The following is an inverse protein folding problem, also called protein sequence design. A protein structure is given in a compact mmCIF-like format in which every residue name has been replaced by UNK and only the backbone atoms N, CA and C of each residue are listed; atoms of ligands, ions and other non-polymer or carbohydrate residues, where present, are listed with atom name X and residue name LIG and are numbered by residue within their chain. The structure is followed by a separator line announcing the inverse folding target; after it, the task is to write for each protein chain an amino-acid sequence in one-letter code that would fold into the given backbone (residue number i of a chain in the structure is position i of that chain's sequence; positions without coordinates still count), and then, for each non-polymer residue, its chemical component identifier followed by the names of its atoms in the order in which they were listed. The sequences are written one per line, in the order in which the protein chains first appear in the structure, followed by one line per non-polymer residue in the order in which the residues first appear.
data_IF_643852552984
#
_entry.id   IF_643852552984
#
_cell.length_a   1.000
_cell.length_b   1.000
_cell.length_c   1.000
_cell.angle_alpha   90.00
_cell.angle_beta   90.00
_cell.angle_gamma   90.00
#
_symmetry.space_group_name_H-M   'P 1'
#
loop_
_entity.id
_entity.type
_entity.pdbx_description
1 polymer ?
#
# COMPACT_ATOMS: atom_id res chain seq x y z
N UNK A 1 32.59 -60.28 49.58
CA UNK A 1 32.42 -59.04 49.28
C UNK A 1 31.78 -58.89 47.91
N UNK A 2 30.78 -57.40 48.21
CA UNK A 2 29.81 -57.50 46.77
C UNK A 2 30.42 -57.61 45.66
N UNK A 3 29.13 -58.20 44.77
CA UNK A 3 28.32 -57.39 43.58
C UNK A 3 27.19 -58.00 42.72
N UNK A 4 26.10 -57.49 43.33
CA UNK A 4 25.09 -58.80 42.40
C UNK A 4 24.63 -57.28 41.42
N UNK A 5 24.34 -57.62 39.94
CA UNK A 5 23.87 -56.86 38.82
C UNK A 5 23.00 -57.08 38.60
N UNK A 6 21.94 -56.42 38.36
CA UNK A 6 20.50 -57.05 38.09
C UNK A 6 20.95 -56.00 36.95
N UNK A 7 20.69 -56.90 35.81
CA UNK A 7 20.08 -56.66 34.27
C UNK A 7 18.63 -55.93 34.31
N UNK A 8 18.33 -54.41 34.26
CA UNK A 8 17.43 -53.94 33.85
C UNK A 8 16.96 -53.98 32.60
N UNK A 9 15.31 -54.55 31.73
CA UNK A 9 15.37 -54.01 30.74
C UNK A 9 15.06 -53.02 30.41
N UNK A 10 15.26 -52.25 29.49
CA UNK A 10 14.70 -50.89 29.39
C UNK A 10 13.42 -51.10 27.54
N UNK A 11 12.42 -50.70 28.10
CA UNK A 11 11.41 -50.49 27.16
C UNK A 11 11.54 -49.38 26.25
N UNK A 12 11.96 -48.92 25.25
CA UNK A 12 11.62 -47.47 24.53
C UNK A 12 10.63 -47.30 24.11
N UNK A 13 9.76 -46.60 24.90
CA UNK A 13 8.71 -46.19 24.34
C UNK A 13 8.97 -44.50 23.88
N UNK A 14 8.57 -44.93 22.35
CA UNK A 14 8.24 -44.26 21.89
C UNK A 14 7.25 -42.79 21.54
N UNK A 15 7.67 -41.47 22.21
CA UNK A 15 6.39 -40.75 21.86
C UNK A 15 7.56 -39.59 21.24
N UNK A 16 7.85 -39.47 19.75
CA UNK A 16 7.93 -38.81 19.10
C UNK A 16 7.04 -38.15 18.11
N UNK A 17 5.42 -37.02 18.44
CA UNK A 17 4.82 -36.56 17.32
C UNK A 17 5.80 -35.55 17.22
N UNK A 18 5.99 -35.84 15.84
CA UNK A 18 6.90 -34.62 15.03
C UNK A 18 5.23 -34.49 14.59
N UNK A 19 4.58 -33.06 15.06
CA UNK A 19 3.75 -32.24 14.66
C UNK A 19 4.50 -31.79 13.40
N UNK A 20 4.02 -32.27 11.88
CA UNK A 20 3.96 -31.87 10.99
C UNK A 20 3.67 -30.33 10.60
N UNK A 21 3.98 -29.22 11.09
CA UNK A 21 3.05 -27.96 10.57
C UNK A 21 2.52 -28.16 9.13
N UNK A 22 1.20 -28.68 8.89
CA UNK A 22 0.96 -28.37 7.63
C UNK A 22 1.10 -27.23 6.65
N UNK A 23 1.33 -26.98 5.48
CA UNK A 23 1.66 -25.98 5.22
C UNK A 23 1.04 -25.02 4.97
N UNK A 24 0.66 -23.69 4.96
CA UNK A 24 -0.66 -23.38 4.53
C UNK A 24 -0.96 -23.00 3.54
N UNK A 25 -1.61 -23.57 2.80
CA UNK A 25 -2.65 -23.58 1.68
C UNK A 25 -2.58 -22.34 1.13
N UNK A 26 -2.22 -21.53 -0.20
CA UNK A 26 -2.11 -20.52 -0.30
C UNK A 26 -2.31 -21.16 -2.17
N UNK A 27 -2.43 -19.87 -2.90
CA UNK A 27 -2.64 -19.52 -4.54
C UNK A 27 -1.39 -20.39 -5.02
N UNK A 28 -1.66 -20.50 -6.45
CA UNK A 28 -0.67 -20.86 -6.86
C UNK A 28 0.87 -20.49 -6.64
N UNK A 29 2.26 -21.32 -6.73
CA UNK A 29 3.17 -20.86 -6.83
C UNK A 29 3.01 -19.87 -8.30
N UNK A 30 4.20 -18.77 -8.49
CA UNK A 30 4.76 -18.56 -9.29
C UNK A 30 6.06 -19.30 -9.84
N UNK A 31 6.18 -19.55 -11.27
CA UNK A 31 7.14 -19.96 -11.93
C UNK A 31 8.32 -19.19 -11.19
N UNK A 32 9.14 -20.43 -11.43
CA UNK A 32 10.90 -19.97 -10.76
C UNK A 32 11.41 -19.51 -11.98
N UNK A 33 11.53 -19.20 -13.66
CA UNK A 33 11.98 -18.47 -14.47
C UNK A 33 10.79 -17.39 -14.27
N UNK A 34 11.78 -16.01 -15.09
CA UNK A 34 11.47 -14.82 -15.13
C UNK A 34 10.11 -14.93 -16.30
N UNK A 35 9.05 -14.23 -15.95
CA UNK A 35 7.53 -14.83 -16.25
C UNK A 35 6.73 -13.28 -16.66
N UNK A 36 5.94 -13.24 -17.71
CA UNK A 36 4.48 -12.71 -17.65
C UNK A 36 3.70 -12.19 -16.76
N UNK A 37 2.65 -11.64 -16.24
CA UNK A 37 1.70 -11.25 -15.51
C UNK A 37 0.79 -12.25 -14.82
N UNK A 38 1.01 -13.31 -13.97
CA UNK A 38 -0.39 -14.76 -13.37
C UNK A 38 -1.08 -13.53 -13.09
N UNK A 39 -2.37 -13.80 -12.91
CA UNK A 39 -3.90 -13.25 -12.66
C UNK A 39 -3.60 -14.22 -11.18
N UNK A 40 -3.98 -14.11 -9.75
CA UNK A 40 -3.97 -15.01 -8.64
C UNK A 40 -5.21 -14.93 -7.91
N UNK A 41 -6.17 -15.83 -7.79
CA UNK A 41 -7.52 -16.22 -6.93
C UNK A 41 -6.69 -16.39 -5.43
N UNK A 42 -6.28 -15.67 -4.46
CA UNK A 42 -6.40 -16.64 -3.07
C UNK A 42 -6.92 -17.15 -2.82
N UNK A 43 -6.35 -18.28 -1.41
CA UNK A 43 -7.27 -19.30 -1.07
C UNK A 43 -7.20 -18.78 0.30
N UNK A 44 -8.12 -18.82 1.20
CA UNK A 44 -8.42 -18.73 2.80
C UNK A 44 -7.55 -19.29 3.18
N UNK A 45 -6.41 -18.60 4.35
CA UNK A 45 -5.56 -18.79 5.26
C UNK A 45 -5.48 -18.65 6.58
N UNK A 46 -5.40 -19.52 7.39
CA UNK A 46 -5.43 -19.41 8.46
C UNK A 46 -4.32 -18.68 9.57
N UNK A 47 -4.16 -17.89 9.63
CA UNK A 47 -3.71 -16.52 10.25
C UNK A 47 -3.60 -16.55 12.02
N UNK A 48 -2.99 -16.62 12.93
CA UNK A 48 -2.76 -16.24 14.27
C UNK A 48 -4.25 -16.58 14.84
N UNK A 49 -5.17 -18.07 14.65
CA UNK A 49 -5.78 -18.69 14.75
C UNK A 49 -7.41 -18.28 14.15
N UNK A 50 -7.15 -17.41 13.17
CA UNK A 50 -8.22 -17.16 12.18
C UNK A 50 -8.22 -17.35 11.14
N UNK A 51 -9.61 -17.74 10.46
CA UNK A 51 -9.36 -18.03 9.20
C UNK A 51 -9.65 -16.60 8.44
N UNK A 52 -8.61 -16.42 7.34
CA UNK A 52 -8.60 -14.44 6.54
C UNK A 52 -9.23 -15.36 5.22
N UNK A 53 -10.22 -14.75 4.73
CA UNK A 53 -10.76 -15.04 3.43
C UNK A 53 -10.43 -13.26 2.36
N UNK A 54 -9.57 -13.34 0.83
CA UNK A 54 -9.79 -12.01 1.39
C UNK A 54 -11.05 -11.66 -0.24
N UNK A 55 -12.21 -10.85 -0.14
CA UNK A 55 -12.84 -9.97 -0.69
C UNK A 55 -12.55 -8.77 -1.15
N UNK A 56 -13.30 -8.23 -2.18
CA UNK A 56 -13.80 -7.14 -1.93
C UNK A 56 -15.20 -6.03 -1.16
N UNK A 57 -15.86 -5.26 -1.48
CA UNK A 57 -16.16 -4.66 -0.53
C UNK A 57 -17.54 -5.01 -0.31
N UNK A 58 -18.03 -6.10 -1.07
CA UNK A 58 -20.02 -6.68 -1.38
C UNK A 58 -20.46 -5.62 -0.70
N UNK A 59 -20.76 -4.74 -1.37
CA UNK A 59 -21.75 -2.94 -1.55
C UNK A 59 -22.73 -4.12 -2.51
N UNK A 60 -23.93 -3.65 -2.26
CA UNK A 60 -24.50 -4.14 -3.19
C UNK A 60 -24.53 -3.42 -5.05
N UNK A 61 -24.40 -4.67 -5.28
CA UNK A 61 -24.17 -4.24 -6.80
C UNK A 61 -22.67 -4.76 -7.17
N UNK A 62 -21.89 -4.72 -6.24
CA UNK A 62 -19.93 -5.31 -6.41
C UNK A 62 -20.02 -6.86 -6.37
N UNK A 63 -19.32 -6.92 -7.44
CA UNK A 63 -18.48 -8.50 -7.15
C UNK A 63 -17.64 -8.27 -5.90
N UNK A 64 -17.85 -9.03 -5.19
CA UNK A 64 -16.91 -9.28 -4.14
C UNK A 64 -15.69 -10.31 -4.09
N UNK A 65 -15.34 -10.77 -5.57
CA UNK A 65 -14.39 -11.59 -5.91
C UNK A 65 -12.98 -10.71 -6.00
N UNK A 66 -12.09 -11.28 -5.02
CA UNK A 66 -11.07 -10.57 -4.81
C UNK A 66 -9.62 -11.08 -5.74
N UNK A 67 -8.86 -10.54 -6.33
CA UNK A 67 -7.76 -11.03 -7.15
C UNK A 67 -6.56 -10.19 -6.98
N UNK A 68 -5.03 -11.02 -7.12
CA UNK A 68 -4.10 -10.21 -7.14
C UNK A 68 -3.24 -10.39 -8.63
N UNK A 69 -1.87 -9.63 -8.78
CA UNK A 69 -0.88 -10.18 -10.03
C UNK A 69 -0.30 -10.16 -9.58
N UNK A 70 0.95 -11.28 -9.88
CA UNK A 70 2.28 -11.23 -9.38
C UNK A 70 3.05 -11.72 -10.92
N UNK A 71 4.54 -11.17 -10.91
CA UNK A 71 5.28 -11.76 -12.24
C UNK A 71 6.60 -11.86 -11.50
N UNK A 72 7.40 -12.84 -12.28
CA UNK A 72 8.67 -13.24 -11.96
C UNK A 72 9.64 -12.58 -12.65
N UNK A 73 10.73 -11.36 -12.06
CA UNK A 73 11.71 -10.61 -12.56
C UNK A 73 12.89 -11.66 -13.19
N UNK A 74 13.81 -10.90 -13.88
CA UNK A 74 14.92 -11.83 -14.19
C UNK A 74 16.10 -11.45 -12.54
N UNK A 75 15.99 -10.12 -11.79
CA UNK A 75 16.80 -9.85 -10.93
C UNK A 75 15.89 -10.38 -9.73
N UNK A 76 17.14 -10.99 -8.62
CA UNK A 76 15.94 -11.12 -7.23
C UNK A 76 15.77 -10.05 -6.32
N UNK A 77 15.11 -9.16 -6.87
CA UNK A 77 13.96 -7.75 -6.65
C UNK A 77 12.90 -7.72 -6.46
N UNK A 78 12.21 -7.60 -5.16
CA UNK A 78 10.97 -7.06 -5.37
C UNK A 78 9.83 -5.77 -5.31
N UNK A 79 9.40 -5.92 -5.95
CA UNK A 79 8.04 -4.68 -6.06
C UNK A 79 6.74 -5.47 -4.84
N UNK A 80 6.60 -4.32 -4.59
CA UNK A 80 4.98 -4.67 -3.71
C UNK A 80 4.34 -3.49 -4.46
N UNK A 81 3.23 -3.41 -4.85
CA UNK A 81 2.73 -2.31 -5.59
C UNK A 81 1.34 -2.19 -5.01
N UNK A 82 0.75 -1.37 -4.41
CA UNK A 82 -0.44 -1.29 -3.87
C UNK A 82 -1.18 -0.18 -4.71
N UNK A 83 -2.35 -0.66 -5.15
CA UNK A 83 -3.29 0.46 -6.42
C UNK A 83 -4.14 1.13 -5.57
N UNK A 84 -4.59 2.48 -6.67
CA UNK A 84 -5.58 3.63 -6.27
C UNK A 84 -6.71 2.97 -6.73
N UNK A 85 -7.74 4.39 -5.83
CA UNK A 85 -8.90 3.52 -6.23
C UNK A 85 -10.01 4.81 -5.06
N UNK A 86 -9.38 5.51 -4.81
CA UNK A 86 -10.68 6.20 -3.80
C UNK A 86 -11.06 6.21 -2.20
N UNK A 87 -11.56 6.26 -1.88
CA UNK A 87 -11.95 5.52 -0.23
C UNK A 87 -13.24 6.14 -0.12
N UNK A 88 -14.00 5.42 1.36
CA UNK A 88 -14.92 5.83 1.76
C UNK A 88 -15.26 5.43 3.27
N UNK A 89 -15.50 6.54 3.99
CA UNK A 89 -15.67 6.55 6.00
C UNK A 89 -17.16 6.98 6.55
N UNK A 90 -17.96 7.21 5.78
CA UNK A 90 -19.54 7.65 6.19
C UNK A 90 -20.50 7.48 5.36
N UNK A 91 -21.50 7.48 5.90
CA UNK A 91 -22.91 7.54 5.38
C UNK A 91 -22.66 8.11 3.72
N UNK A 92 -22.63 9.47 3.30
CA UNK A 92 -22.40 10.30 2.23
C UNK A 92 -21.16 9.15 0.76
N UNK A 93 -20.22 9.30 1.55
CA UNK A 93 -19.11 8.87 0.82
C UNK A 93 -18.99 7.40 0.41
N UNK A 94 -19.63 6.22 1.52
CA UNK A 94 -19.86 4.97 0.99
C UNK A 94 -21.02 4.54 0.08
N UNK A 95 -22.35 5.50 0.00
CA UNK A 95 -22.98 5.66 -0.99
C UNK A 95 -23.10 5.83 -2.23
N UNK A 96 -21.93 6.24 -2.81
CA UNK A 96 -21.17 6.53 -4.35
C UNK A 96 -20.31 5.38 -4.63
N UNK A 97 -20.59 4.14 -4.47
CA UNK A 97 -19.51 2.83 -4.76
C UNK A 97 -19.23 3.55 -6.38
N UNK A 98 -17.79 3.43 -7.19
CA UNK A 98 -17.43 3.07 -8.06
C UNK A 98 -17.12 1.51 -8.60
N UNK A 99 -18.62 0.69 -9.89
CA UNK A 99 -18.65 -0.49 -9.98
C UNK A 99 -17.86 -0.75 -11.45
N UNK A 100 -17.78 -1.92 -11.81
CA UNK A 100 -17.63 -1.94 -13.11
C UNK A 100 -18.53 -1.05 -13.95
N UNK A 101 -19.91 -1.27 -14.21
CA UNK A 101 -20.92 -0.60 -14.88
C UNK A 101 -20.44 0.47 -15.03
N UNK A 102 -19.79 1.41 -14.32
CA UNK A 102 -19.49 2.87 -14.28
C UNK A 102 -18.58 2.99 -15.05
N UNK A 103 -18.51 4.13 -16.28
CA UNK A 103 -17.39 4.28 -17.07
C UNK A 103 -16.49 5.46 -16.94
N UNK A 104 -16.27 6.26 -15.64
CA UNK A 104 -15.83 7.09 -15.58
C UNK A 104 -15.34 6.79 -14.21
N UNK A 105 -14.45 7.98 -14.00
CA UNK A 105 -13.75 7.77 -12.58
C UNK A 105 -14.21 8.45 -11.70
N UNK A 106 -14.80 9.33 -11.89
CA UNK A 106 -15.37 10.85 -11.60
C UNK A 106 -17.19 9.75 -10.82
N UNK A 107 -17.32 8.75 -11.32
CA UNK A 107 -18.69 7.91 -11.16
C UNK A 107 -18.76 7.42 -9.86
N UNK A 108 -17.83 7.40 -8.53
CA UNK A 108 -17.78 7.03 -7.60
C UNK A 108 -16.75 7.72 -6.69
N UNK A 109 -16.68 7.55 -5.28
CA UNK A 109 -15.99 7.97 -4.18
C UNK A 109 -14.71 6.92 -4.23
N UNK A 110 -15.01 5.62 -4.59
CA UNK A 110 -14.31 4.31 -4.47
C UNK A 110 -14.66 3.38 -5.07
N UNK A 111 -13.39 2.38 -5.53
CA UNK A 111 -13.81 0.91 -6.05
C UNK A 111 -14.34 0.39 -4.88
N UNK A 112 -15.28 -0.07 -5.31
CA UNK A 112 -15.86 -1.07 -4.86
C UNK A 112 -15.90 -2.62 -5.05
N UNK A 113 -15.30 -2.53 -6.25
CA UNK A 113 -15.23 -3.99 -6.87
C UNK A 113 -14.12 -4.05 -7.89
N UNK A 114 -13.17 -5.22 -8.33
CA UNK A 114 -12.05 -5.02 -9.36
C UNK A 114 -12.45 -4.60 -10.47
N UNK A 115 -11.61 -3.95 -11.11
CA UNK A 115 -12.78 -3.10 -12.65
C UNK A 115 -11.41 -3.38 -13.51
N UNK A 116 -11.97 -4.09 -14.71
CA UNK A 116 -11.18 -4.03 -15.77
C UNK A 116 -9.46 -3.43 -16.16
N UNK A 117 -9.96 -2.19 -15.56
CA UNK A 117 -8.37 -1.62 -15.67
C UNK A 117 -7.64 -1.39 -14.16
N UNK A 118 -7.56 -2.64 -13.66
CA UNK A 118 -6.71 -2.79 -12.67
C UNK A 118 -6.03 -4.11 -12.71
N UNK A 119 -5.67 -4.64 -14.26
CA UNK A 119 -4.76 -5.54 -14.85
C UNK A 119 -3.50 -4.62 -14.73
N UNK A 120 -2.35 -5.07 -14.20
CA UNK A 120 -1.40 -4.69 -14.54
C UNK A 120 -0.56 -4.45 -16.16
N UNK A 121 -1.16 -5.37 -17.19
CA UNK A 121 -0.78 -5.82 -18.25
C UNK A 121 -1.43 -4.89 -19.16
N UNK A 122 -2.56 -3.66 -18.49
CA UNK A 122 -2.99 -2.28 -19.24
C UNK A 122 -2.04 -1.00 -18.68
N UNK A 123 -1.64 -1.01 -17.66
CA UNK A 123 -0.84 -0.21 -16.90
C UNK A 123 0.14 0.18 -17.95
N UNK A 124 0.59 1.68 -17.36
CA UNK A 124 1.79 2.28 -18.11
C UNK A 124 2.47 2.45 -16.75
N UNK A 125 3.70 3.51 -17.25
CA UNK A 125 4.97 3.73 -16.31
C UNK A 125 6.25 2.93 -16.02
N UNK A 126 5.85 2.86 -14.50
CA UNK A 126 6.05 1.60 -13.89
C UNK A 126 6.12 0.11 -14.44
N UNK A 127 4.86 0.00 -14.97
CA UNK A 127 4.91 -1.30 -15.63
C UNK A 127 5.22 -1.67 -17.27
N UNK A 128 5.89 -0.05 -17.43
CA UNK A 128 5.68 -0.38 -19.14
C UNK A 128 7.19 -1.40 -19.10
N UNK A 129 7.29 -2.75 -18.33
CA UNK A 129 8.33 -3.46 -18.47
C UNK A 129 9.87 -3.23 -19.85
N UNK A 130 9.01 -3.29 -20.72
CA UNK A 130 10.30 -3.20 -22.48
C UNK A 130 11.11 -1.89 -22.23
N UNK A 131 10.70 -0.85 -21.67
CA UNK A 131 11.18 0.44 -21.40
C UNK A 131 12.61 0.17 -21.18
N UNK A 132 13.69 0.46 -21.54
CA UNK A 132 14.86 0.80 -20.98
C UNK A 132 15.14 1.12 -19.79
N UNK A 133 14.52 3.01 -19.66
CA UNK A 133 14.36 3.63 -18.83
C UNK A 133 13.79 3.72 -17.49
N UNK A 134 13.00 2.01 -17.76
CA UNK A 134 12.25 1.78 -16.18
C UNK A 134 13.31 1.04 -15.15
N UNK A 135 13.47 1.26 -14.20
CA UNK A 135 14.27 1.38 -12.96
C UNK A 135 14.51 -0.07 -12.31
N UNK A 136 13.06 -0.51 -12.83
CA UNK A 136 12.49 -1.59 -12.26
C UNK A 136 12.42 -2.79 -13.57
N UNK A 137 12.16 -2.74 -14.29
CA UNK A 137 11.63 -3.24 -15.61
C UNK A 137 12.17 -4.88 -15.18
N UNK A 138 13.63 -5.21 -14.59
CA UNK A 138 14.18 -6.83 -14.16
C UNK A 138 13.85 -7.42 -13.24
N UNK A 139 12.83 -6.98 -12.14
CA UNK A 139 12.39 -6.83 -10.98
C UNK A 139 11.19 -7.84 -11.05
N UNK A 140 11.09 -8.45 -9.95
CA UNK A 140 9.70 -9.34 -10.06
C UNK A 140 8.95 -8.31 -9.21
N UNK A 141 7.35 -8.59 -9.34
CA UNK A 141 6.30 -7.41 -9.09
C UNK A 141 5.17 -8.41 -8.01
N UNK A 142 4.46 -7.66 -6.94
CA UNK A 142 3.60 -8.19 -6.64
C UNK A 142 2.00 -7.01 -6.69
N UNK A 143 1.37 -7.35 -7.32
CA UNK A 143 0.36 -6.10 -7.28
C UNK A 143 -1.03 -6.70 -6.85
N UNK A 144 -1.01 -5.71 -5.79
CA UNK A 144 -2.45 -5.64 -4.82
C UNK A 144 -3.52 -4.66 -5.65
N UNK A 145 -4.29 -5.60 -5.71
CA UNK A 145 -5.71 -3.95 -6.67
C UNK A 145 -6.36 -3.39 -5.51
N UNK A 146 -7.01 -2.29 -5.76
CA UNK A 146 -7.66 -1.75 -4.75
C UNK A 146 -9.95 -2.00 -4.97
N UNK A 147 -10.29 -2.58 -3.89
CA UNK A 147 -11.95 -2.44 -4.16
C UNK A 147 -12.38 -2.37 -2.58
N UNK A 148 -11.67 -2.48 -1.78
CA UNK A 148 -12.18 -2.27 0.09
C UNK A 148 -13.16 -1.08 0.55
N UNK A 149 -12.36 0.38 -0.56
CA UNK A 149 -13.15 1.36 0.11
C UNK A 149 -12.06 2.38 1.40
N UNK A 150 -11.11 1.33 2.18
CA UNK A 150 -10.87 1.80 3.04
C UNK A 150 -9.09 1.55 3.09
N UNK A 151 -8.59 2.25 1.94
CA UNK A 151 -6.98 2.32 1.63
C UNK A 151 -6.04 1.23 1.95
N UNK A 152 -6.22 0.27 1.71
CA UNK A 152 -6.01 -0.97 2.12
C UNK A 152 -5.39 -1.13 3.52
N UNK A 153 -6.64 -0.70 4.30
CA UNK A 153 -6.04 -0.78 5.98
C UNK A 153 -7.17 -0.84 6.73
N UNK A 154 -8.27 -1.37 6.34
CA UNK A 154 -9.39 -2.23 6.85
C UNK A 154 -9.51 -2.93 7.02
N UNK A 155 -10.11 -3.70 8.69
CA UNK A 155 -10.15 -5.06 8.87
C UNK A 155 -11.61 -5.07 9.93
N UNK A 156 -12.67 -5.00 8.71
CA UNK A 156 -14.21 -4.40 9.57
C UNK A 156 -15.43 -4.76 8.62
N UNK A 157 -16.29 -5.20 8.98
CA UNK A 157 -17.94 -4.73 8.55
C UNK A 157 -18.52 -3.84 9.10
N UNK A 158 -18.65 -2.76 8.39
CA UNK A 158 -19.07 -1.48 8.82
C UNK A 158 -20.64 -1.44 8.14
N UNK A 159 -21.56 -1.18 8.61
CA UNK A 159 -23.42 -0.50 7.99
C UNK A 159 -23.24 0.59 8.31
N UNK A 160 -23.99 1.63 6.79
CA UNK A 160 -23.50 2.56 6.12
C UNK A 160 -25.66 2.70 6.16
N UNK A 161 -25.74 3.90 5.68
CA UNK A 161 -27.24 4.22 5.48
C UNK A 161 -26.82 5.33 4.38
N UNK A 162 -27.77 5.33 3.13
CA UNK A 162 -27.86 5.88 2.15
C UNK A 162 -28.68 7.32 2.45
N UNK A 163 -28.04 8.50 2.28
CA UNK A 163 -28.78 9.91 2.67
C UNK A 163 -29.85 9.78 1.50
N UNK A 164 -29.93 9.34 0.67
CA UNK A 164 -30.47 9.91 -0.40
C UNK A 164 -32.17 8.95 -0.38
N UNK A 165 -31.54 7.52 -0.04
CA UNK A 165 -32.63 6.36 -0.26
C UNK A 165 -32.98 6.02 1.10
N UNK A 166 -32.41 6.43 1.84
CA UNK A 166 -32.82 6.09 3.60
C UNK A 166 -32.49 4.76 3.49
N UNK A 167 -31.83 3.64 2.83
CA UNK A 167 -32.06 2.43 3.05
C UNK A 167 -30.59 1.61 3.76
N UNK A 168 -30.41 0.87 4.24
CA UNK A 168 -29.10 0.29 5.14
C UNK A 168 -28.49 -0.64 4.06
N UNK A 169 -27.12 -0.64 4.29
CA UNK A 169 -26.25 -1.43 3.52
C UNK A 169 -25.00 -1.77 4.43
N UNK A 170 -24.46 -3.07 4.22
CA UNK A 170 -23.18 -3.59 4.64
C UNK A 170 -21.57 -3.03 3.82
N UNK A 171 -20.73 -3.02 3.79
CA UNK A 171 -19.73 -3.00 3.52
C UNK A 171 -18.20 -3.58 3.86
N UNK A 172 -17.61 -4.47 3.16
CA UNK A 172 -16.48 -4.83 3.80
C UNK A 172 -15.35 -4.42 3.56
N UNK A 173 -15.18 -3.55 4.78
CA UNK A 173 -13.44 -2.80 4.60
C UNK A 173 -12.49 -4.40 5.26
N UNK A 174 -11.52 -4.34 4.12
CA UNK A 174 -10.98 -5.95 4.33
C UNK A 174 -9.71 -5.66 3.29
N UNK A 175 -9.15 -4.31 3.54
CA UNK A 175 -7.97 -4.07 2.86
C UNK A 175 -6.66 -4.79 3.52
N UNK A 176 -6.83 -4.49 4.79
CA UNK A 176 -5.53 -5.14 5.70
C UNK A 176 -5.80 -6.88 5.81
N UNK A 177 -7.20 -7.74 5.88
CA UNK A 177 -7.14 -8.95 5.34
C UNK A 177 -6.77 -9.71 3.97
N UNK A 178 -7.12 -8.53 3.19
CA UNK A 178 -6.50 -9.10 2.08
C UNK A 178 -5.30 -9.52 1.61
N UNK A 179 -4.85 -8.00 2.21
CA UNK A 179 -2.91 -8.08 2.23
C UNK A 179 -2.38 -9.30 2.91
N UNK A 180 -3.20 -9.39 4.30
CA UNK A 180 -2.58 -10.18 5.11
C UNK A 180 -1.94 -11.93 4.49
N UNK A 181 -3.42 -12.42 3.44
CA UNK A 181 -3.58 -13.32 3.13
C UNK A 181 -2.52 -13.11 1.88
N UNK A 182 -2.32 -12.04 0.70
CA UNK A 182 -1.48 -11.65 0.11
C UNK A 182 0.15 -12.06 0.11
N UNK A 183 0.33 -11.73 1.69
CA UNK A 183 1.62 -11.30 2.18
C UNK A 183 2.09 -13.13 2.94
N UNK A 184 1.31 -14.12 2.98
CA UNK A 184 1.38 -15.09 3.59
C UNK A 184 1.85 -15.80 1.75
N UNK A 185 1.11 -15.78 0.70
CA UNK A 185 1.54 -15.83 -0.01
C UNK A 185 3.12 -15.82 -0.87
N UNK A 186 3.37 -14.49 -0.36
CA UNK A 186 4.78 -13.89 -0.64
C UNK A 186 5.67 -14.54 -0.15
N UNK A 187 5.40 -14.74 0.94
CA UNK A 187 6.32 -15.49 2.20
C UNK A 187 6.73 -16.93 1.60
N UNK A 188 5.88 -17.60 0.56
CA UNK A 188 6.44 -19.13 -0.19
C UNK A 188 6.38 -18.89 -1.31
N UNK A 189 6.54 -17.52 -2.00
CA UNK A 189 7.24 -17.44 -3.62
C UNK A 189 7.95 -16.32 -3.71
N UNK A 190 8.90 -16.02 -2.63
CA UNK A 190 9.66 -15.19 -2.63
C UNK A 190 10.71 -15.31 -1.46
N UNK A 191 12.09 -15.69 -1.65
CA UNK A 191 12.89 -15.87 -0.86
C UNK A 191 14.64 -15.05 -0.58
N UNK A 192 14.77 -13.83 0.61
CA UNK A 192 15.50 -13.07 0.70
C UNK A 192 15.61 -12.35 -0.76
N UNK A 193 14.98 -11.35 -0.96
CA UNK A 193 15.24 -10.14 -1.80
C UNK A 193 16.28 -9.48 -1.76
N UNK A 194 16.98 -9.17 -2.90
CA UNK A 194 18.38 -8.22 -2.58
C UNK A 194 17.92 -6.55 -1.95
N UNK A 195 17.01 -6.15 -2.92
CA UNK A 195 16.05 -5.00 -2.73
C UNK A 195 14.45 -5.25 -2.66
N UNK A 196 13.65 -4.46 -2.25
CA UNK A 196 12.45 -4.35 -2.03
C UNK A 196 11.84 -2.72 -2.00
N UNK A 197 10.76 -2.85 -2.97
CA UNK A 197 10.24 -1.73 -2.76
C UNK A 197 8.78 -1.94 -2.67
N UNK A 198 8.15 -0.74 -1.51
CA UNK A 198 7.05 -0.89 -1.48
C UNK A 198 6.31 0.26 -1.75
N UNK A 199 5.32 0.19 -2.70
CA UNK A 199 4.86 1.49 -3.25
C UNK A 199 3.31 1.21 -3.60
N UNK A 200 3.17 2.50 -4.16
CA UNK A 200 1.79 2.13 -4.64
C UNK A 200 0.98 3.94 -4.85
N UNK A 201 -0.10 4.03 -5.45
CA UNK A 201 -0.60 5.28 -6.00
C UNK A 201 -1.78 5.21 -5.46
N UNK A 202 -1.95 6.84 -5.10
CA UNK A 202 -3.18 7.37 -4.42
C UNK A 202 -3.91 6.80 -3.21
N UNK A 203 -4.78 5.37 -3.23
CA UNK A 203 -5.00 5.14 -1.69
C UNK A 203 -3.89 3.65 -1.53
N UNK A 204 -3.33 3.92 -2.23
CA UNK A 204 -2.31 2.74 -2.48
C UNK A 204 -1.27 2.89 -1.60
N UNK A 205 -0.50 4.81 -1.85
CA UNK A 205 0.27 5.17 -1.07
C UNK A 205 0.16 4.98 -0.02
N UNK A 206 -1.07 4.79 0.95
CA UNK A 206 -1.30 4.67 2.22
C UNK A 206 -1.28 3.22 2.58
N UNK A 207 -1.59 2.40 1.85
CA UNK A 207 -1.35 0.96 1.69
C UNK A 207 -0.33 0.48 2.02
N UNK A 208 0.55 1.33 0.74
CA UNK A 208 2.17 1.16 0.85
C UNK A 208 2.68 1.23 2.40
N UNK A 209 1.97 2.62 3.13
CA UNK A 209 2.96 2.85 4.50
C UNK A 209 2.27 2.08 5.87
N UNK A 210 1.28 1.46 5.26
CA UNK A 210 0.12 0.60 6.22
C UNK A 210 1.19 -0.77 6.52
N UNK A 211 1.51 -1.01 5.35
CA UNK A 211 2.19 -2.75 5.26
C UNK A 211 3.83 -2.65 5.21
N UNK A 212 4.24 -1.67 5.20
CA UNK A 212 5.90 -1.80 4.89
C UNK A 212 6.44 -2.45 6.32
N UNK A 213 5.78 -2.39 7.50
CA UNK A 213 6.65 -2.72 8.35
C UNK A 213 6.27 -4.79 8.26
N UNK A 214 5.09 -4.55 7.99
CA UNK A 214 4.80 -6.77 8.00
C UNK A 214 5.30 -7.02 6.86
N UNK A 215 5.78 -6.28 5.55
CA UNK A 215 6.63 -6.86 4.68
C UNK A 215 8.10 -7.25 4.74
N UNK A 216 8.79 -5.68 5.98
CA UNK A 216 9.87 -5.52 6.45
C UNK A 216 10.55 -7.00 7.11
N UNK A 217 9.17 -7.47 7.70
CA UNK A 217 9.56 -8.77 8.98
C UNK A 217 9.65 -9.49 8.24
N UNK A 218 8.88 -9.55 6.66
CA UNK A 218 8.82 -10.95 6.28
C UNK A 218 10.15 -11.35 5.54
N UNK A 219 10.77 -10.05 4.66
CA UNK A 219 12.29 -10.38 3.90
C UNK A 219 13.06 -9.43 4.65
N UNK A 220 13.84 -9.40 5.94
CA UNK A 220 14.58 -8.80 6.96
C UNK A 220 15.88 -8.51 6.24
N UNK A 221 16.70 -9.00 4.58
CA UNK A 221 18.06 -9.40 4.72
C UNK A 221 18.20 -8.47 3.92
N UNK A 222 17.95 -7.35 2.95
CA UNK A 222 17.59 -6.81 1.76
C UNK A 222 17.71 -5.23 2.17
N UNK A 223 17.67 -4.00 1.46
CA UNK A 223 17.08 -2.85 1.31
C UNK A 223 15.78 -2.95 1.34
N UNK A 224 15.60 -1.68 1.91
CA UNK A 224 14.30 -1.12 1.80
C UNK A 224 13.72 -0.21 1.22
N UNK A 225 13.11 0.18 0.32
CA UNK A 225 12.47 1.63 -0.05
C UNK A 225 10.77 1.70 0.14
N UNK A 226 10.36 2.73 0.91
CA UNK A 226 9.23 3.15 0.57
C UNK A 226 8.66 3.98 0.28
N UNK A 227 8.19 4.04 -1.09
CA UNK A 227 7.50 5.04 -2.03
C UNK A 227 5.78 5.36 -1.98
N UNK A 228 5.26 6.45 -1.68
CA UNK A 228 4.04 7.04 -1.75
C UNK A 228 4.45 7.99 -2.98
N UNK A 229 3.09 7.22 -3.60
CA UNK A 229 2.75 8.21 -5.19
C UNK A 229 1.43 8.74 -4.65
N UNK A 230 1.71 10.07 -4.60
CA UNK A 230 0.03 11.05 -4.72
C UNK A 230 -0.16 10.81 -3.20
N UNK A 231 -0.21 10.26 -1.84
CA UNK A 231 -0.43 10.03 -1.04
C UNK A 231 0.07 10.96 0.22
N UNK A 232 -0.06 11.88 0.76
CA UNK A 232 0.90 12.79 1.45
C UNK A 232 0.57 12.83 3.05
N UNK A 233 -0.47 12.09 3.76
CA UNK A 233 -0.90 12.18 4.68
C UNK A 233 -1.51 13.18 5.36
N UNK A 234 -1.99 14.15 4.83
CA UNK A 234 -3.06 15.25 5.43
C UNK A 234 -4.41 14.89 5.80
N UNK A 235 -4.88 14.64 6.70
CA UNK A 235 -5.88 14.12 6.85
C UNK A 235 -6.64 15.34 8.19
N UNK A 236 -8.13 15.22 7.94
CA UNK A 236 -8.37 16.18 9.50
C UNK A 236 -8.69 14.80 10.46
N UNK A 237 -8.75 15.55 11.62
CA UNK A 237 -9.26 14.84 13.40
C UNK A 237 -10.48 13.70 13.13
N UNK A 238 -11.63 14.38 12.83
CA UNK A 238 -12.33 14.42 12.21
C UNK A 238 -12.76 12.45 11.61
N UNK A 239 -11.80 13.04 10.58
CA UNK A 239 -11.98 11.74 9.07
C UNK A 239 -10.97 10.43 10.16
N UNK A 240 -9.84 10.69 10.69
CA UNK A 240 -9.27 9.96 11.28
C UNK A 240 -10.26 9.03 12.24
N UNK A 241 -11.10 9.95 13.11
CA UNK A 241 -12.05 9.21 14.04
C UNK A 241 -13.07 8.20 13.52
N UNK A 242 -13.81 8.94 12.41
CA UNK A 242 -14.37 8.37 11.39
C UNK A 242 -14.13 6.79 11.05
N UNK A 243 -12.58 7.11 10.40
CA UNK A 243 -11.88 5.97 9.76
C UNK A 243 -11.64 4.98 10.62
N UNK A 244 -11.19 5.49 12.00
CA UNK A 244 -10.77 4.22 12.74
C UNK A 244 -12.42 3.60 13.39
N UNK A 245 -13.13 4.11 13.51
CA UNK A 245 -14.71 3.72 13.87
C UNK A 245 -15.20 2.91 12.95
N UNK A 246 -15.16 3.51 11.14
CA UNK A 246 -15.50 2.59 10.08
C UNK A 246 -14.47 1.57 9.74
N UNK A 247 -13.51 1.49 9.34
CA UNK A 247 -12.50 0.71 9.19
C UNK A 247 -11.83 -0.10 9.82
N UNK A 248 -11.85 0.00 10.87
CA UNK A 248 -10.91 -0.27 12.20
C UNK A 248 -9.87 -0.51 11.96
N UNK A 249 -8.54 0.81 11.45
CA UNK A 249 -7.73 1.01 10.39
C UNK A 249 -6.75 0.36 11.22
N UNK A 250 -6.01 -0.29 10.74
CA UNK A 250 -4.59 -1.68 10.89
C UNK A 250 -3.68 -1.42 10.76
N UNK A 251 -3.21 -0.17 11.57
CA UNK A 251 -1.46 -0.04 12.32
C UNK A 251 -0.64 -1.37 12.53
N UNK A 252 0.50 -1.33 12.28
CA UNK A 252 1.63 -2.36 12.94
C UNK A 252 1.95 -1.82 14.45
N UNK A 253 1.43 -2.60 15.22
CA UNK A 253 2.02 -2.30 16.68
C UNK A 253 3.24 -2.04 16.98
N UNK A 254 4.25 -2.67 16.39
CA UNK A 254 5.75 -2.69 16.40
C UNK A 254 6.12 -1.35 16.06
N UNK A 255 5.36 -0.36 15.21
CA UNK A 255 5.96 0.63 14.85
C UNK A 255 5.04 1.51 15.65
N UNK A 256 3.86 1.66 15.77
CA UNK A 256 2.39 2.56 16.64
C UNK A 256 2.28 2.36 18.29
N UNK A 257 2.52 1.30 18.46
CA UNK A 257 2.22 0.75 20.05
C UNK A 257 0.63 -0.46 20.08
N UNK A 258 0.64 -0.89 20.56
CA UNK A 258 -0.80 -1.85 21.26
C UNK A 258 -1.95 -0.59 20.51
N UNK A 259 -2.38 0.10 21.17
CA UNK A 259 -3.51 1.01 20.91
C UNK A 259 -3.62 1.80 19.19
N UNK A 260 -2.65 1.62 18.65
CA UNK A 260 -2.51 1.86 17.13
C UNK A 260 -2.89 3.57 16.67
N UNK A 261 -3.54 4.07 17.63
CA UNK A 261 -3.81 4.96 17.74
C UNK A 261 -2.93 6.38 16.60
N UNK A 262 -3.03 7.06 16.01
CA UNK A 262 -2.71 7.91 15.52
C UNK A 262 -3.44 9.20 15.50
N UNK A 263 -3.31 10.30 15.28
CA UNK A 263 -3.49 11.95 15.53
C UNK A 263 -3.05 12.42 14.74
N UNK A 264 -4.25 13.20 13.94
CA UNK A 264 -4.19 14.08 12.76
C UNK A 264 -2.28 14.84 12.43
N UNK A 265 -1.84 14.92 13.29
CA UNK A 265 -0.79 15.89 13.82
C UNK A 265 0.90 15.24 13.89
N UNK A 266 -0.03 13.64 13.97
CA UNK A 266 0.94 12.18 13.81
C UNK A 266 0.99 11.74 12.22
N UNK A 267 2.45 10.99 12.10
CA UNK A 267 3.35 11.26 10.82
C UNK A 267 3.40 9.92 10.64
N UNK A 268 2.59 8.75 9.98
CA UNK A 268 2.72 7.96 9.74
C UNK A 268 4.11 7.21 8.86
N UNK A 269 4.92 8.26 8.02
CA UNK A 269 5.79 7.90 7.37
C UNK A 269 7.38 8.25 8.15
N UNK A 270 6.31 9.36 8.56
CA UNK A 270 7.79 9.78 9.28
C UNK A 270 8.46 9.37 10.36
N UNK A 271 7.20 8.36 11.28
CA UNK A 271 7.32 7.30 12.16
C UNK A 271 7.88 6.20 11.61
N UNK A 272 7.78 5.77 10.53
CA UNK A 272 8.59 4.41 9.44
C UNK A 272 9.83 4.78 9.60
N UNK A 273 10.34 6.04 9.06
CA UNK A 273 11.39 6.68 8.68
C UNK A 273 12.32 6.55 10.33
N UNK A 274 11.83 6.59 11.21
CA UNK A 274 12.30 6.62 12.38
C UNK A 274 12.49 5.88 12.80
N UNK A 275 11.85 4.40 12.67
CA UNK A 275 11.76 3.22 13.22
C UNK A 275 12.92 2.37 12.47
N UNK A 276 12.88 2.67 11.15
CA UNK A 276 13.81 2.17 10.15
C UNK A 276 14.37 2.87 9.65
N UNK A 277 15.75 2.99 10.50
CA UNK A 277 16.90 4.32 10.01
C UNK A 277 17.71 3.78 8.52
N UNK A 278 17.60 2.35 8.50
CA UNK A 278 18.42 1.96 7.41
C UNK A 278 17.69 1.89 6.48
N UNK A 279 16.45 1.66 6.26
CA UNK A 279 15.65 1.81 5.00
C UNK A 279 15.19 2.85 4.63
N UNK A 280 15.29 3.22 3.15
CA UNK A 280 14.60 4.64 2.66
C UNK A 280 13.14 4.91 2.31
N UNK A 281 13.04 6.19 2.66
CA UNK A 281 11.27 6.33 2.25
C UNK A 281 11.49 7.57 1.66
N UNK A 282 9.89 7.96 0.53
CA UNK A 282 9.99 8.67 -0.81
C UNK A 282 8.55 9.03 -0.46
N UNK A 283 8.14 10.60 -0.80
CA UNK A 283 6.96 10.83 -1.63
C UNK A 283 7.19 11.05 -3.08
N UNK A 284 6.38 11.32 -3.46
CA UNK A 284 6.06 12.45 -4.73
C UNK A 284 4.32 12.89 -4.73
N UNK A 285 4.52 13.84 -4.76
CA UNK A 285 3.29 14.42 -5.04
C UNK A 285 3.63 15.91 -6.30
N UNK A 286 2.25 16.26 -6.95
CA UNK A 286 2.05 17.42 -7.50
C UNK A 286 1.95 18.68 -6.27
N UNK A 287 2.02 20.08 -6.54
CA UNK A 287 2.27 21.00 -5.64
C UNK A 287 0.68 20.98 -5.18
N UNK A 288 -0.69 21.00 -6.66
CA UNK A 288 -1.83 21.05 -5.93
C UNK A 288 -2.70 20.05 -6.61
N UNK A 289 -2.47 18.69 -5.97
CA UNK A 289 -2.40 17.68 -6.28
C UNK A 289 -4.56 17.66 -6.02
N UNK A 290 -5.15 16.90 -7.24
CA UNK A 290 -6.48 17.88 -7.33
C UNK A 290 -7.51 16.98 -6.64
N UNK A 291 -7.08 15.29 -6.81
CA UNK A 291 -7.65 14.18 -5.83
C UNK A 291 -7.64 14.58 -4.56
N UNK A 292 -6.30 14.74 -3.87
CA UNK A 292 -5.82 14.98 -2.70
C UNK A 292 -6.20 16.37 -1.97
N UNK A 293 -6.33 17.15 -2.79
CA UNK A 293 -7.69 18.32 -2.35
C UNK A 293 -9.43 18.15 -2.05
N UNK A 294 -9.75 17.77 -3.23
CA UNK A 294 -11.19 17.20 -3.34
C UNK A 294 -11.28 15.94 -2.20
N UNK A 295 -10.53 15.21 -1.50
CA UNK A 295 -10.86 14.26 -0.12
C UNK A 295 -10.87 15.18 0.90
N UNK A 296 -9.64 15.95 0.90
CA UNK A 296 -9.72 17.42 2.40
C UNK A 296 -10.97 18.18 2.39
N UNK A 297 -11.33 18.46 1.44
CA UNK A 297 -12.92 19.17 1.28
C UNK A 297 -13.92 18.39 1.77
N UNK A 298 -13.81 17.05 1.43
CA UNK A 298 -15.17 15.89 1.92
C UNK A 298 -14.85 15.82 3.33
N UNK A 299 -13.45 15.91 3.61
CA UNK A 299 -13.16 16.04 4.81
C UNK A 299 -13.78 17.07 5.71
N UNK A 300 -14.43 18.03 5.00
CA UNK A 300 -15.34 19.37 5.76
C UNK A 300 -14.10 20.91 6.15
N UNK A 301 -13.15 20.54 5.09
CA UNK A 301 -11.91 21.81 5.04
C UNK A 301 -12.87 22.81 4.58
N UNK A 302 -12.54 24.03 4.74
CA UNK A 302 -13.12 25.22 3.86
C UNK A 302 -11.97 25.66 3.19
N UNK A 303 -11.45 25.98 1.79
CA UNK A 303 -10.56 26.45 0.71
C UNK A 303 -9.49 25.49 0.88
N UNK A 304 -9.53 23.85 1.06
CA UNK A 304 -9.27 22.64 1.27
C UNK A 304 -7.69 22.89 0.48
N UNK A 305 -7.86 23.53 -0.86
CA UNK A 305 -6.79 23.28 -1.80
C UNK A 305 -5.48 23.96 -1.31
N UNK A 306 -5.69 25.06 -0.41
CA UNK A 306 -4.62 26.16 0.23
C UNK A 306 -4.58 25.76 1.16
N UNK A 307 -5.54 25.15 1.67
CA UNK A 307 -5.08 24.59 3.11
C UNK A 307 -4.59 22.93 3.17
N UNK A 308 -4.98 22.49 1.95
CA UNK A 308 -3.97 21.04 1.45
C UNK A 308 -2.66 21.26 1.03
N UNK A 309 -2.11 22.56 0.31
CA UNK A 309 -0.90 22.10 -0.45
C UNK A 309 -0.56 22.96 1.26
N UNK A 310 -0.90 24.17 2.15
CA UNK A 310 -0.04 24.45 3.24
C UNK A 310 0.31 23.07 4.05
N UNK A 311 -0.30 22.16 4.97
CA UNK A 311 -0.56 21.25 5.44
C UNK A 311 1.10 20.12 4.56
N UNK A 312 0.62 19.54 3.51
CA UNK A 312 1.45 18.95 2.93
C UNK A 312 2.91 19.31 2.45
N UNK A 313 3.02 21.12 2.53
CA UNK A 313 4.36 21.43 2.04
C UNK A 313 4.67 21.44 3.81
N UNK A 314 4.32 21.83 4.91
CA UNK A 314 4.85 21.61 6.36
C UNK A 314 5.16 20.65 6.76
N UNK A 315 4.20 19.23 6.25
CA UNK A 315 4.65 17.74 6.31
C UNK A 315 5.60 17.55 6.00
N UNK A 316 5.72 17.12 4.23
CA UNK A 316 6.87 16.84 4.11
C UNK A 316 8.13 17.94 4.88
N UNK A 317 8.46 18.89 4.90
CA UNK A 317 9.26 19.73 5.48
C UNK A 317 9.76 18.86 6.82
N UNK A 318 8.58 18.55 7.06
CA UNK A 318 9.41 17.87 8.59
C UNK A 318 10.28 16.71 8.24
N UNK A 319 9.46 15.53 7.15
CA UNK A 319 9.74 14.39 6.89
C UNK A 319 11.24 14.27 6.37
N UNK A 320 11.54 15.74 5.50
CA UNK A 320 12.87 15.71 4.85
C UNK A 320 14.19 16.10 5.93
N UNK A 321 13.73 16.44 7.08
CA UNK A 321 14.62 16.15 7.80
C UNK A 321 15.12 15.15 8.53
N UNK A 322 14.73 13.62 8.16
CA UNK A 322 15.26 12.73 8.42
C UNK A 322 15.85 12.56 7.33
N UNK A 323 17.50 11.67 8.19
CA UNK A 323 18.46 11.45 7.06
C UNK A 323 17.70 10.24 5.91
N UNK A 324 16.90 9.43 6.06
CA UNK A 324 16.57 8.49 5.06
C UNK A 324 15.64 8.66 4.30
N UNK A 325 15.05 10.18 4.50
CA UNK A 325 13.84 10.16 4.07
C UNK A 325 13.86 11.64 2.59
N UNK A 326 13.37 11.28 1.36
CA UNK A 326 13.42 12.05 -0.17
C UNK A 326 11.98 12.43 -0.39
N UNK A 327 11.81 13.54 -0.54
CA UNK A 327 10.48 14.25 -1.47
C UNK A 327 10.81 14.38 -2.96
N UNK A 328 9.45 14.00 -4.12
CA UNK A 328 9.37 14.62 -5.15
C UNK A 328 8.63 15.58 -5.04
N UNK A 329 8.46 16.71 -4.96
CA UNK A 329 7.38 17.69 -5.37
C UNK A 329 7.56 18.44 -7.08
N UNK A 330 5.83 18.39 -7.60
CA UNK A 330 6.31 18.70 -8.86
C UNK A 330 5.20 19.55 -9.23
N UNK A 331 4.92 20.34 -10.15
CA UNK A 331 4.34 21.36 -10.76
C UNK A 331 3.34 20.71 -11.21
N UNK A 332 2.03 21.60 -11.22
CA UNK A 332 0.28 21.84 -11.14
C UNK A 332 0.13 20.45 -10.70
N UNK A 333 -0.98 19.94 -11.22
CA UNK A 333 -2.24 19.38 -10.52
C UNK A 333 -2.91 17.57 -10.87
N UNK A 334 -1.62 17.06 -11.78
CA UNK A 334 -1.74 16.00 -12.22
C UNK A 334 -1.87 14.75 -10.22
N UNK A 335 -2.82 14.07 -10.50
CA UNK A 335 -3.05 12.94 -9.62
C UNK A 335 -2.23 11.37 -9.90
N UNK A 336 -1.17 11.26 -9.34
CA UNK A 336 -0.18 9.92 -9.30
C UNK A 336 0.66 10.26 -10.37
N UNK A 337 1.81 9.37 -10.15
CA UNK A 337 2.93 9.51 -11.96
C UNK A 337 3.37 7.84 -12.26
N UNK A 338 3.24 7.18 -11.01
CA UNK A 338 3.17 5.49 -11.29
C UNK A 338 2.95 4.50 -12.46
N UNK A 339 1.86 5.05 -12.21
CA UNK A 339 0.78 4.19 -14.24
C UNK A 339 0.65 4.98 -14.67
N UNK A 340 1.67 5.90 -15.06
CA UNK A 340 1.42 6.88 -16.52
C UNK A 340 2.54 7.30 -17.44
N UNK A 341 2.78 7.51 -18.20
CA UNK A 341 3.60 8.34 -19.05
C UNK A 341 4.51 8.88 -18.50
N UNK A 342 3.96 10.12 -17.60
CA UNK A 342 4.39 11.21 -16.76
C UNK A 342 6.01 10.33 -15.94
N UNK A 343 5.58 9.42 -15.38
CA UNK A 343 7.15 8.52 -15.43
C UNK A 343 8.16 8.89 -15.52
N UNK A 344 8.26 8.85 -17.18
CA UNK A 344 9.48 9.12 -17.92
C UNK A 344 10.00 10.51 -18.70
N UNK A 345 8.41 11.15 -18.11
CA UNK A 345 8.56 12.63 -18.73
C UNK A 345 8.40 13.71 -17.76
N UNK A 346 8.33 13.76 -16.65
CA UNK A 346 8.32 14.44 -15.32
C UNK A 346 9.50 15.20 -15.20
N UNK A 347 9.77 16.34 -15.44
CA UNK A 347 10.90 16.95 -14.71
C UNK A 347 11.40 18.17 -13.87
N UNK A 348 9.95 18.72 -13.81
CA UNK A 348 9.67 20.10 -13.24
C UNK A 348 10.12 20.48 -11.82
N UNK A 349 10.77 18.79 -11.39
CA UNK A 349 11.36 19.13 -9.95
C UNK A 349 12.68 19.29 -10.17
N UNK A 350 13.30 19.53 -11.39
CA UNK A 350 14.65 19.24 -11.86
C UNK A 350 14.99 18.23 -12.35
N UNK A 351 16.06 17.00 -11.58
CA UNK A 351 16.09 15.64 -12.22
C UNK A 351 14.82 15.71 -12.95
N UNK A 352 14.79 14.43 -13.89
CA UNK A 352 13.52 13.10 -14.45
C UNK A 352 13.04 12.28 -13.19
N UNK A 353 11.72 12.12 -13.23
CA UNK A 353 10.98 11.61 -11.96
C UNK A 353 11.93 9.67 -12.05
N UNK A 354 11.72 9.08 -13.46
CA UNK A 354 12.45 7.82 -13.29
C UNK A 354 14.05 8.20 -12.95
N UNK A 355 14.86 8.65 -13.08
CA UNK A 355 16.58 8.89 -13.17
C UNK A 355 16.32 9.21 -11.16
N UNK A 356 15.30 10.11 -10.81
CA UNK A 356 15.33 10.29 -8.99
C UNK A 356 15.12 8.86 -8.62
N UNK A 357 13.93 8.03 -8.83
CA UNK A 357 13.98 6.77 -8.58
C UNK A 357 15.07 5.95 -8.47
N UNK A 358 15.92 5.90 -10.14
CA UNK A 358 17.17 4.82 -10.07
C UNK A 358 18.18 5.49 -9.05
N UNK A 359 18.45 6.56 -8.76
CA UNK A 359 19.28 7.50 -8.00
C UNK A 359 19.11 6.87 -6.07
N UNK A 360 17.78 6.60 -6.26
CA UNK A 360 16.90 6.11 -4.63
C UNK A 360 17.58 3.82 -4.39
N UNK A 361 17.78 3.42 -5.47
CA UNK A 361 18.09 2.47 -5.89
C UNK A 361 19.04 1.79 -5.92
N UNK A 362 19.94 3.00 -6.26
CA UNK A 362 21.38 2.88 -6.24
C UNK A 362 22.21 2.67 -4.99
N UNK A 363 23.25 1.63 -4.84
CA UNK A 363 23.86 1.74 -3.50
C UNK A 363 24.49 2.78 -2.70
N UNK A 364 24.90 3.48 -3.12
CA UNK A 364 25.62 4.56 -2.80
C UNK A 364 24.41 5.25 -2.17
N UNK A 365 23.25 5.84 -3.23
CA UNK A 365 22.25 6.95 -3.35
C UNK A 365 23.09 8.36 -3.96
N UNK A 366 23.86 8.33 -4.12
CA UNK A 366 24.44 9.09 -4.92
C UNK A 366 23.54 10.17 -5.89
N UNK A 367 23.69 11.36 -5.20
CA UNK A 367 22.75 12.17 -5.83
C UNK A 367 20.67 11.93 -5.32
N UNK A 368 20.44 11.37 -4.37
CA UNK A 368 19.05 11.08 -4.00
C UNK A 368 18.61 11.99 -2.95
N UNK A 369 18.52 13.44 -3.42
CA UNK A 369 18.73 14.51 -3.20
C UNK A 369 17.02 14.52 -3.17
N UNK A 370 16.20 15.75 -2.14
CA UNK A 370 14.96 16.54 -2.37
C UNK A 370 14.64 17.12 -3.76
N UNK A 371 13.64 17.11 -4.33
CA UNK A 371 13.46 17.45 -5.37
C UNK A 371 12.04 18.36 -5.10
N UNK A 372 12.23 19.74 -5.67
CA UNK A 372 10.99 20.30 -5.69
C UNK A 372 10.69 21.52 -7.20
N UNK A 373 9.76 21.60 -7.39
CA UNK A 373 9.47 22.96 -8.93
C UNK A 373 9.81 24.25 -8.00
N UNK A 374 10.20 25.16 -8.52
CA UNK A 374 10.26 26.29 -8.18
C UNK A 374 8.43 26.72 -7.35
N UNK A 375 8.74 27.68 -6.49
CA UNK A 375 7.66 27.86 -5.91
C UNK A 375 6.70 26.68 -5.26
N UNK A 376 6.55 25.52 -5.82
CA UNK A 376 5.76 24.52 -5.59
C UNK A 376 5.46 24.17 -4.02
N UNK A 377 6.24 24.56 -2.67
CA UNK A 377 6.11 24.97 -1.57
C UNK A 377 5.03 26.00 -1.49
N UNK A 378 4.53 26.81 -2.12
CA UNK A 378 3.58 28.06 -1.87
C UNK A 378 1.99 27.37 -1.82
N UNK A 379 1.02 28.02 -1.15
CA UNK A 379 -0.36 28.08 -1.51
C UNK A 379 -0.46 28.79 -2.56
N UNK A 380 -1.66 28.30 -3.77
CA UNK A 380 -1.64 29.12 -4.96
C UNK A 380 -2.50 30.08 -4.01
N UNK A 381 -2.56 31.53 -4.76
CA UNK A 381 -2.97 32.24 -4.97
C UNK A 381 -4.48 32.59 -5.38
N UNK A 382 -4.90 31.40 -6.35
CA UNK A 382 -6.09 31.30 -6.40
C UNK A 382 -6.06 29.66 -6.63
N UNK A 383 -7.07 28.66 -6.60
CA UNK A 383 -7.31 27.16 -6.82
C UNK A 383 -7.70 27.09 -7.80
N UNK A 384 -7.85 26.45 -9.02
CA UNK A 384 -7.77 26.63 -10.81
C UNK A 384 -9.07 25.29 -10.26
N UNK A 385 -10.18 25.27 -9.81
CA UNK A 385 -11.38 24.32 -10.42
C UNK A 385 -12.82 24.62 -10.94
#
# INVERSE_FOLDING_TARGET
MRILILAAAMLLSACGGSTVATATTVAAPLPREASGWVELEPQPVEIDGETLTATCSDVPGADAAFKFWARRGASNNLVVFFDGGGACWDNLTCSVPRLAVNTREEDGFYKAELLPGDDPNTLSGVFDLDNPRNPLRDWSFVFVPYCTGDVHSGSNTATYTDPDTGETFTLEHRGADNFRVVLEWMRQNFVTPEQIVVTGSSAGAYGAATHFAPIRAAFPAGRALMLGDAGQGVATRDFLQSRNGSWRYQLPESVFGADGEVTADEDIVGMLAAHYPDDRFAQYTTAQDLTQTAFYALMGVPGACRAWTQKMATDLSRRQTAPNFRSYVAVGQSHTILRSPLFYSQRSGGAPFAEWLAAALSDEGDDWTNRACENCSRPPARCQF
#
